data_IF_342836123935
#
_entry.id   IF_342836123935
#
_cell.length_a   1.000
_cell.length_b   1.000
_cell.length_c   1.000
_cell.angle_alpha   90.00
_cell.angle_beta   90.00
_cell.angle_gamma   90.00
#
_symmetry.space_group_name_H-M   'P 1'
#
loop_
_entity.id
_entity.type
_entity.pdbx_description
1 polymer ?
#
# COMPACT_ATOMS: atom_id res chain seq x y z
N UNK A 1 1.21 17.67 -15.99
CA UNK A 1 2.95 17.81 -15.39
C UNK A 1 2.47 16.33 -14.70
N UNK A 2 3.90 15.92 -14.94
CA UNK A 2 4.38 14.41 -14.15
C UNK A 2 3.91 14.82 -12.61
N UNK A 3 3.58 13.94 -12.13
CA UNK A 3 3.63 14.01 -10.85
C UNK A 3 4.89 12.66 -10.08
N UNK A 4 5.59 13.75 -9.43
CA UNK A 4 6.43 12.40 -9.10
C UNK A 4 6.37 12.00 -7.56
N UNK A 5 6.51 10.63 -7.57
CA UNK A 5 6.71 9.75 -6.21
C UNK A 5 7.74 9.86 -5.64
N UNK A 6 8.17 9.61 -4.82
CA UNK A 6 9.50 8.96 -4.24
C UNK A 6 9.48 7.89 -2.66
N UNK A 7 9.94 7.33 -2.86
CA UNK A 7 10.25 7.25 -1.47
C UNK A 7 10.83 8.12 -0.43
N UNK A 8 9.29 7.73 0.96
CA UNK A 8 9.64 8.45 2.63
C UNK A 8 9.97 7.42 3.12
N UNK A 9 10.35 8.22 4.30
CA UNK A 9 10.01 7.36 5.25
C UNK A 9 8.69 7.34 5.73
N UNK A 10 8.58 6.01 6.42
CA UNK A 10 7.25 5.43 6.26
C UNK A 10 7.18 5.64 7.75
N UNK A 11 5.72 6.39 8.37
CA UNK A 11 5.49 6.86 9.50
C UNK A 11 3.55 6.19 9.49
N UNK A 12 3.72 5.40 10.77
CA UNK A 12 2.69 4.75 10.64
C UNK A 12 1.79 5.59 11.41
N UNK A 13 0.78 6.12 10.76
CA UNK A 13 -0.52 6.41 12.07
C UNK A 13 -0.86 5.65 13.59
N UNK A 14 -2.00 6.37 14.15
CA UNK A 14 -1.84 5.44 15.92
C UNK A 14 -2.33 3.71 16.10
N UNK A 15 -3.51 4.09 14.22
CA UNK A 15 -4.17 2.90 13.87
C UNK A 15 -3.40 1.81 13.08
N UNK A 16 -1.97 2.34 12.90
CA UNK A 16 -1.55 1.24 12.06
C UNK A 16 -1.42 1.67 10.54
N UNK A 17 -2.26 2.10 10.10
CA UNK A 17 -2.31 2.35 8.70
C UNK A 17 -0.93 3.49 8.28
N UNK A 18 -1.11 3.37 7.14
CA UNK A 18 -0.30 4.22 6.74
C UNK A 18 -0.48 4.75 5.28
N UNK A 19 -0.50 6.37 5.19
CA UNK A 19 -0.61 6.50 3.58
C UNK A 19 0.33 7.50 3.20
N UNK A 20 1.17 7.53 1.92
CA UNK A 20 2.15 8.14 1.10
C UNK A 20 1.52 9.49 1.46
N UNK A 21 2.14 10.40 1.57
CA UNK A 21 1.88 11.89 2.27
C UNK A 21 1.47 12.87 0.54
N UNK A 22 2.19 12.16 -0.70
CA UNK A 22 1.73 12.69 -1.94
C UNK A 22 0.40 11.96 -2.92
N UNK A 23 -0.11 10.84 -1.49
CA UNK A 23 -1.30 10.05 -2.00
C UNK A 23 -2.30 11.09 -2.27
N UNK A 24 -3.00 11.55 -3.35
CA UNK A 24 -3.95 12.63 -3.48
C UNK A 24 -5.03 12.06 -3.50
N UNK A 25 -5.24 10.57 -3.90
CA UNK A 25 -6.94 9.93 -3.68
C UNK A 25 -6.39 8.82 -3.30
N UNK A 26 -7.29 8.43 -1.65
CA UNK A 26 -7.35 6.76 -1.17
C UNK A 26 -7.56 5.88 -2.56
N UNK A 27 -6.60 5.14 -1.99
CA UNK A 27 -6.74 3.71 -2.88
C UNK A 27 -7.74 2.91 -3.13
N UNK A 28 -8.85 2.85 -1.51
CA UNK A 28 -10.15 2.64 -1.22
C UNK A 28 -11.32 3.62 -1.98
N UNK A 29 -11.06 4.44 -2.47
CA UNK A 29 -11.78 5.46 -3.25
C UNK A 29 -12.61 4.90 -3.99
N UNK A 30 -14.22 5.12 -4.60
CA UNK A 30 -14.72 4.36 -5.43
C UNK A 30 -14.58 4.71 -7.40
N UNK A 31 -13.00 4.77 -7.57
CA UNK A 31 -12.77 5.39 -8.68
C UNK A 31 -11.66 4.52 -8.91
N UNK A 32 -11.28 3.02 -9.20
CA UNK A 32 -10.11 2.20 -9.42
C UNK A 32 -9.60 2.78 -10.91
N UNK A 33 -10.38 3.64 -11.34
CA UNK A 33 -10.09 4.57 -12.89
C UNK A 33 -9.23 5.67 -12.58
N UNK A 34 -9.41 6.29 -11.56
CA UNK A 34 -8.44 7.72 -11.19
C UNK A 34 -7.69 7.17 -10.49
N UNK A 35 -7.60 5.98 -9.44
CA UNK A 35 -6.15 5.48 -9.25
C UNK A 35 -5.25 5.01 -10.17
N UNK A 36 -5.54 4.44 -10.60
CA UNK A 36 -4.78 4.07 -12.15
C UNK A 36 -4.61 5.17 -13.00
N UNK A 37 -5.09 6.13 -13.23
CA UNK A 37 -4.75 7.12 -14.02
C UNK A 37 -3.58 7.83 -13.09
N UNK A 38 -4.09 8.16 -11.60
CA UNK A 38 -2.70 8.53 -10.78
C UNK A 38 -1.47 7.91 -10.78
N UNK A 39 -1.83 7.31 -10.65
CA UNK A 39 -0.03 6.03 -11.09
C UNK A 39 0.38 5.84 -12.10
N UNK A 40 -0.49 6.03 -13.56
CA UNK A 40 0.19 7.08 -14.94
C UNK A 40 0.51 8.19 -14.73
N UNK A 41 0.27 8.36 -14.70
CA UNK A 41 0.45 10.14 -14.44
C UNK A 41 2.08 10.57 -13.33
N UNK A 42 2.21 9.31 -12.30
CA UNK A 42 3.40 9.16 -12.03
C UNK A 42 4.36 8.51 -11.97
N UNK A 43 4.28 7.69 -13.26
CA UNK A 43 5.02 7.06 -13.86
C UNK A 43 5.47 5.93 -13.17
N UNK A 44 4.56 5.46 -12.09
CA UNK A 44 4.82 3.89 -10.96
C UNK A 44 3.91 3.01 -11.45
N UNK A 45 4.29 1.82 -11.28
CA UNK A 45 3.45 0.54 -11.14
C UNK A 45 3.53 0.17 -9.78
N UNK A 46 2.10 -0.42 -9.59
CA UNK A 46 1.79 -0.73 -8.49
C UNK A 46 1.62 -1.95 -8.18
N UNK A 47 1.72 -2.89 -6.98
CA UNK A 47 1.88 -4.14 -6.32
C UNK A 47 1.06 -4.64 -4.94
N UNK A 48 -0.04 -5.57 -4.93
CA UNK A 48 -0.44 -5.18 -3.36
C UNK A 48 0.29 -6.75 -2.75
N UNK A 49 0.81 -6.39 -1.50
CA UNK A 49 0.67 -7.61 -0.32
C UNK A 49 -0.43 -7.48 0.87
N UNK A 50 -1.03 -8.84 0.79
CA UNK A 50 -2.30 -8.73 1.66
C UNK A 50 -1.56 -9.78 2.71
N UNK A 51 -2.01 -9.09 3.97
CA UNK A 51 -1.58 -9.16 5.27
C UNK A 51 -2.08 -10.71 5.46
N UNK A 52 -3.15 -11.72 4.96
CA UNK A 52 -3.57 -13.35 5.21
C UNK A 52 -2.49 -14.30 4.39
N UNK A 53 -1.72 -13.36 3.56
CA UNK A 53 -0.51 -14.79 3.04
C UNK A 53 0.83 -14.43 3.56
N UNK A 54 1.20 -12.96 3.52
CA UNK A 54 2.35 -12.21 4.05
C UNK A 54 2.66 -12.40 5.50
N UNK A 55 1.59 -12.56 6.62
CA UNK A 55 1.72 -12.57 7.77
C UNK A 55 0.53 -13.25 8.85
N UNK A 56 -0.16 -14.55 8.21
CA UNK A 56 -1.22 -15.42 8.50
C UNK A 56 -1.49 -15.48 10.07
N UNK A 57 -0.55 -15.33 11.07
CA UNK A 57 -0.55 -15.21 12.21
C UNK A 57 -1.56 -13.81 12.61
N UNK A 58 -0.72 -13.25 11.91
CA UNK A 58 -0.56 -11.41 12.43
C UNK A 58 -2.35 -11.23 12.16
N UNK A 59 -2.83 -11.65 10.44
CA UNK A 59 -4.34 -11.75 9.92
C UNK A 59 -5.31 -12.27 10.94
N UNK A 60 -5.09 -13.74 11.46
CA UNK A 60 -5.63 -14.25 12.21
C UNK A 60 -5.74 -13.47 13.52
N UNK A 61 -5.41 -12.85 14.23
CA UNK A 61 -4.94 -11.90 15.38
C UNK A 61 -6.41 -10.58 15.37
N UNK A 62 -5.69 -9.93 13.82
CA UNK A 62 -6.87 -9.04 13.48
C UNK A 62 -8.15 -9.22 13.24
N UNK A 63 -8.65 -10.60 12.77
CA UNK A 63 -10.04 -11.12 12.61
C UNK A 63 -10.20 -11.44 14.13
N UNK A 64 -9.73 -11.33 15.20
CA UNK A 64 -10.22 -11.77 16.37
C UNK A 64 -9.83 -10.14 17.02
N UNK A 65 -10.81 -9.35 16.62
CA UNK A 65 -10.65 -7.84 17.04
C UNK A 65 -8.78 -7.39 17.29
N UNK A 66 -7.86 -8.09 17.67
CA UNK A 66 -6.67 -7.36 17.60
C UNK A 66 -6.07 -6.47 16.60
N UNK A 67 -6.38 -5.30 16.70
CA UNK A 67 -6.50 -4.31 15.87
C UNK A 67 -4.99 -4.05 16.25
N UNK A 68 -4.29 -3.84 16.99
CA UNK A 68 -2.59 -4.06 17.00
C UNK A 68 -1.67 -4.94 15.94
N UNK A 69 -2.03 -6.16 15.37
CA UNK A 69 -1.63 -6.63 14.79
C UNK A 69 -1.38 -6.12 13.93
N UNK A 70 -2.13 -5.04 13.17
CA UNK A 70 -1.90 -4.38 11.95
C UNK A 70 -0.73 -3.24 11.65
N UNK A 71 -0.42 -2.72 13.55
CA UNK A 71 1.02 -2.08 13.54
C UNK A 71 2.30 -2.83 14.02
N UNK A 72 1.85 -3.79 14.21
CA UNK A 72 2.91 -5.07 14.39
C UNK A 72 3.64 -5.50 13.01
N UNK A 73 2.33 -5.64 12.00
CA UNK A 73 2.60 -6.54 10.43
C UNK A 73 3.65 -5.47 9.79
N UNK A 74 4.46 -5.78 9.70
CA UNK A 74 5.95 -5.25 8.32
C UNK A 74 5.75 -6.16 7.19
N UNK A 75 4.93 -5.39 6.40
CA UNK A 75 4.95 -6.30 4.99
C UNK A 75 5.55 -6.69 3.87
N UNK A 76 6.00 -8.02 3.43
CA UNK A 76 7.53 -7.64 2.93
C UNK A 76 7.32 -7.07 1.86
N UNK A 77 8.50 -6.91 1.74
CA UNK A 77 8.84 -6.22 0.34
C UNK A 77 8.79 -7.27 -1.07
N UNK A 78 8.05 -6.51 -2.13
CA UNK A 78 7.61 -7.69 -3.12
C UNK A 78 9.22 -7.94 -3.49
N UNK A 79 8.82 -8.82 -4.47
CA UNK A 79 10.29 -9.20 -5.83
C UNK A 79 10.62 -8.08 -6.45
N UNK A 80 11.84 -7.69 -6.83
CA UNK A 80 11.88 -6.85 -7.59
C UNK A 80 13.13 -5.75 -6.59
N UNK A 81 13.34 -4.45 -7.68
CA UNK A 81 14.40 -3.68 -6.86
C UNK A 81 12.79 -2.50 -6.86
N UNK A 82 13.71 -1.21 -5.97
CA UNK A 82 12.60 -0.21 -5.91
C UNK A 82 11.44 0.32 -5.86
N UNK A 83 11.15 -0.50 -4.57
CA UNK A 83 9.45 -0.81 -4.32
C UNK A 83 9.75 -0.56 -3.12
N UNK A 84 8.90 0.89 -2.65
CA UNK A 84 8.60 1.55 -1.45
C UNK A 84 7.23 1.55 -0.84
N UNK A 85 6.87 2.11 0.00
CA UNK A 85 5.15 1.55 0.72
C UNK A 85 4.61 2.84 -0.26
N UNK A 86 3.09 2.76 -0.66
CA UNK A 86 2.36 3.62 -0.99
C UNK A 86 1.22 3.58 0.45
N UNK A 87 0.97 2.84 0.75
CA UNK A 87 -0.01 3.19 1.63
C UNK A 87 -0.58 1.29 2.38
N UNK A 88 -0.80 1.17 3.54
CA UNK A 88 -1.11 0.20 4.44
C UNK A 88 -2.48 0.57 5.36
N UNK A 89 -3.24 0.25 4.73
CA UNK A 89 -4.76 -0.08 5.42
C UNK A 89 -5.59 -1.43 5.41
N UNK A 90 -6.58 -1.36 5.89
CA UNK A 90 -7.66 -2.25 6.14
C UNK A 90 -8.80 -2.05 4.92
N UNK A 91 -8.87 -3.29 4.11
CA UNK A 91 -9.96 -3.01 3.30
C UNK A 91 -10.99 -3.73 4.01
N UNK A 92 -12.68 -2.69 3.55
CA UNK A 92 -13.86 -3.28 4.70
C UNK A 92 -13.86 -4.88 4.34
N UNK A 93 -13.89 -5.73 3.44
CA UNK A 93 -14.27 -6.85 2.85
C UNK A 93 -12.78 -7.48 2.95
N UNK A 94 -11.54 -7.07 2.43
CA UNK A 94 -10.95 -8.38 2.25
C UNK A 94 -9.37 -8.53 3.18
N UNK A 95 -9.85 -7.35 3.76
CA UNK A 95 -8.76 -7.32 5.37
C UNK A 95 -7.57 -6.62 5.33
N UNK A 96 -6.47 -6.40 5.97
CA UNK A 96 -5.32 -5.97 5.49
C UNK A 96 -4.32 -6.04 4.84
N UNK A 97 -4.10 -4.78 3.38
CA UNK A 97 -3.44 -4.83 2.87
C UNK A 97 -2.36 -3.82 2.76
N UNK A 98 -1.37 -4.09 1.74
CA UNK A 98 0.12 -3.01 1.77
C UNK A 98 0.21 -3.07 -0.16
N UNK A 99 0.14 -1.60 -0.16
CA UNK A 99 0.58 -1.49 -1.65
C UNK A 99 1.85 -0.45 -1.48
N UNK A 100 2.76 -1.09 -2.70
CA UNK A 100 3.80 -1.16 -2.80
C UNK A 100 3.65 -0.82 -4.30
N UNK A 101 4.47 0.74 -4.12
CA UNK A 101 4.51 1.50 -6.08
C UNK A 101 6.16 1.29 -6.36
N UNK A 102 6.80 1.20 -7.48
CA UNK A 102 8.44 1.46 -8.59
C UNK A 102 8.00 2.69 -9.42
N UNK A 103 9.05 3.10 -9.66
CA UNK A 103 9.10 3.14 -11.28
C UNK A 103 8.75 2.54 -12.23
N UNK A 104 7.56 2.83 -13.03
CA UNK A 104 7.68 1.80 -14.31
C UNK A 104 8.83 1.98 -15.12
N UNK A 105 8.79 0.67 -15.66
CA UNK A 105 9.93 0.41 -16.88
C UNK A 105 9.86 1.56 -17.89
N UNK A 106 10.38 2.21 -18.21
CA UNK A 106 10.43 3.17 -19.63
C UNK A 106 9.97 2.29 -20.89
N UNK A 107 8.78 1.92 -21.25
CA UNK A 107 7.47 1.98 -22.45
C UNK A 107 9.16 2.00 -23.04
N UNK A 108 9.69 0.81 -23.83
CA UNK A 108 10.87 0.39 -25.04
C UNK A 108 9.60 0.46 -26.64
#
# INVERSE_FOLDING_TARGET
MKTLIEAVQVERREDGSYFHPALANSPDDDSAVAFSAWLAECGVEVTRVWMEIDAAPLCGRYLDDDTDALKEWQPTTPAGADWFLLAIFDTEDDGPVAYFVRPAPAAT
#
